data_IF_254140000055
#
_entry.id   IF_254140000055
#
_cell.length_a   1.000
_cell.length_b   1.000
_cell.length_c   1.000
_cell.angle_alpha   90.00
_cell.angle_beta   90.00
_cell.angle_gamma   90.00
#
_symmetry.space_group_name_H-M   'P 1'
#
loop_
_entity.id
_entity.type
_entity.pdbx_description
1 polymer ?
#
# COMPACT_ATOMS: atom_id res chain seq x y z
N UNK A 1 15.36 2.55 13.35
CA UNK A 1 14.88 1.62 12.78
C UNK A 1 14.00 2.32 11.67
N UNK A 2 14.70 2.65 10.61
CA UNK A 2 14.09 3.55 9.02
C UNK A 2 12.78 2.66 9.10
N UNK A 3 11.51 3.67 9.09
CA UNK A 3 10.09 3.32 8.60
C UNK A 3 10.16 2.96 6.70
N UNK A 4 9.31 1.79 6.58
CA UNK A 4 9.34 2.34 5.14
C UNK A 4 7.94 1.53 4.86
N UNK A 5 7.88 2.60 3.48
CA UNK A 5 6.58 2.09 2.73
C UNK A 5 6.75 1.13 1.47
N UNK A 6 6.18 -0.03 1.27
CA UNK A 6 5.81 -0.90 -0.07
C UNK A 6 5.09 -0.32 -0.64
N UNK A 7 5.30 0.61 -1.86
CA UNK A 7 4.32 1.20 -3.01
C UNK A 7 4.87 0.11 -4.56
N UNK A 8 2.79 -0.67 -3.99
CA UNK A 8 2.66 -1.81 -5.26
C UNK A 8 1.98 -1.35 -6.31
N UNK A 9 2.33 -1.32 -7.51
CA UNK A 9 1.76 -0.99 -8.40
C UNK A 9 2.20 -1.30 -10.15
N UNK A 10 1.50 -1.95 -11.38
CA UNK A 10 2.05 -2.25 -12.15
C UNK A 10 2.60 -1.00 -13.28
N UNK A 11 2.17 -0.08 -13.07
CA UNK A 11 2.95 1.31 -13.51
C UNK A 11 3.93 1.79 -12.97
N UNK A 12 5.26 1.89 -13.38
CA UNK A 12 6.32 2.40 -13.21
C UNK A 12 5.89 3.90 -12.80
N UNK A 13 5.61 4.64 -13.94
CA UNK A 13 5.29 6.28 -13.54
C UNK A 13 4.17 6.07 -12.16
N UNK A 14 3.38 5.39 -11.83
CA UNK A 14 2.53 6.13 -10.26
C UNK A 14 3.39 5.64 -9.47
N UNK A 15 4.21 4.20 -9.19
CA UNK A 15 5.35 4.19 -8.63
C UNK A 15 6.28 5.41 -8.32
N UNK A 16 6.97 5.79 -9.17
CA UNK A 16 7.54 6.99 -9.25
C UNK A 16 7.10 8.13 -8.50
N UNK A 17 5.91 8.48 -8.90
CA UNK A 17 4.58 9.72 -8.47
C UNK A 17 5.08 9.42 -6.99
N UNK A 18 4.46 8.22 -6.58
CA UNK A 18 4.57 8.02 -5.39
C UNK A 18 5.55 8.24 -4.41
N UNK A 19 6.36 7.78 -5.20
CA UNK A 19 8.09 8.27 -4.18
C UNK A 19 8.36 9.32 -4.22
N UNK A 20 8.14 10.27 -4.77
CA UNK A 20 8.13 11.52 -5.34
C UNK A 20 7.46 12.48 -3.88
N UNK A 21 6.05 11.96 -3.81
CA UNK A 21 5.01 12.45 -3.06
C UNK A 21 5.48 12.02 -1.52
N UNK A 22 6.02 10.87 -0.92
CA UNK A 22 6.50 10.85 0.03
C UNK A 22 8.15 10.15 0.66
N UNK A 23 8.44 11.40 -0.34
CA UNK A 23 9.78 12.17 0.02
C UNK A 23 10.13 12.70 1.21
N UNK A 24 9.18 13.39 1.50
CA UNK A 24 9.31 14.30 2.83
C UNK A 24 8.66 13.67 4.03
N UNK A 25 8.08 12.97 3.80
CA UNK A 25 7.88 11.85 5.61
C UNK A 25 8.90 11.05 6.10
N UNK A 26 10.48 11.15 5.25
CA UNK A 26 11.80 10.72 6.08
C UNK A 26 11.05 9.36 5.93
N UNK A 27 10.81 8.22 4.65
CA UNK A 27 10.72 6.79 5.00
C UNK A 27 11.23 6.34 3.63
N UNK A 28 11.46 5.13 3.64
CA UNK A 28 12.71 4.61 2.49
C UNK A 28 11.27 3.93 1.95
N UNK A 29 11.68 3.82 0.71
CA UNK A 29 10.38 3.33 -0.70
C UNK A 29 10.66 2.09 -1.16
N UNK A 30 10.36 1.29 -0.88
CA UNK A 30 10.17 -0.02 -1.65
C UNK A 30 9.30 -0.14 -2.59
N UNK A 31 9.79 -0.33 -3.99
CA UNK A 31 8.57 -0.83 -5.05
C UNK A 31 8.80 -2.13 -5.80
N UNK A 32 7.80 -2.52 -5.77
CA UNK A 32 6.78 -3.90 -6.48
C UNK A 32 5.89 -3.47 -7.68
N UNK A 33 5.93 -4.08 -8.65
CA UNK A 33 5.46 -4.18 -9.61
C UNK A 33 3.75 -4.81 -9.70
N UNK A 34 3.88 -5.79 -9.02
CA UNK A 34 2.39 -6.80 -9.05
C UNK A 34 2.44 -7.26 -6.94
N UNK A 35 1.40 -7.88 -6.65
CA UNK A 35 1.33 -8.49 -5.69
C UNK A 35 1.57 -9.50 -5.21
N UNK A 36 2.69 -10.75 -6.13
CA UNK A 36 2.88 -11.46 -5.69
C UNK A 36 3.97 -11.53 -5.39
N UNK A 37 5.19 -10.05 -6.00
CA UNK A 37 6.40 -9.69 -5.98
C UNK A 37 6.32 -9.06 -4.79
N UNK A 38 5.03 -8.33 -4.56
CA UNK A 38 5.16 -7.41 -2.98
C UNK A 38 5.26 -8.21 -2.23
N UNK A 39 4.66 -9.50 -2.24
CA UNK A 39 4.33 -10.48 -0.76
C UNK A 39 5.75 -10.97 -0.58
N UNK A 40 6.50 -10.93 -1.71
CA UNK A 40 7.65 -11.56 -1.12
C UNK A 40 8.94 -10.80 -1.05
N UNK A 41 8.89 -9.75 -1.40
CA UNK A 41 9.64 -8.28 -0.63
C UNK A 41 9.12 -7.90 0.79
N UNK A 42 7.46 -7.90 0.60
CA UNK A 42 7.03 -7.97 2.57
C UNK A 42 7.61 -9.22 3.21
N UNK A 43 7.88 -10.18 3.03
CA UNK A 43 8.32 -11.51 3.89
C UNK A 43 10.08 -11.06 4.09
N UNK A 44 10.48 -11.19 2.79
CA UNK A 44 11.97 -10.52 3.30
C UNK A 44 12.27 -9.48 3.84
N UNK A 45 11.84 -8.73 3.56
CA UNK A 45 11.88 -7.43 5.03
C UNK A 45 10.57 -6.25 5.15
N UNK A 46 9.86 -6.98 6.21
CA UNK A 46 8.26 -6.34 6.62
C UNK A 46 8.57 -4.52 6.12
N UNK A 47 7.98 -4.24 5.63
CA UNK A 47 7.72 -2.88 5.68
C UNK A 47 6.43 -2.38 6.78
N UNK A 48 6.88 -1.23 7.32
CA UNK A 48 5.89 -0.55 8.27
C UNK A 48 4.38 -0.37 7.76
N UNK A 49 4.14 0.17 6.08
CA UNK A 49 3.18 0.49 5.35
C UNK A 49 2.89 0.08 3.66
N UNK A 50 2.25 -0.86 3.57
CA UNK A 50 1.79 -1.09 2.11
C UNK A 50 0.93 -0.09 1.30
N UNK A 51 0.87 0.46 0.60
CA UNK A 51 0.29 1.30 -0.47
C UNK A 51 -0.01 0.82 -1.75
N UNK A 52 -1.08 -0.44 -2.08
CA UNK A 52 -1.26 -1.13 -3.04
C UNK A 52 -2.02 -0.69 -4.22
N UNK A 53 -2.02 -0.89 -5.62
CA UNK A 53 -3.36 -0.62 -6.62
C UNK A 53 -3.85 -2.17 -6.17
N UNK A 54 -5.54 -1.66 -6.61
CA UNK A 54 -6.46 -2.96 -6.14
C UNK A 54 -6.23 -3.72 -7.53
N UNK A 55 -6.05 -3.05 -8.76
CA UNK A 55 -6.34 -3.71 -9.79
C UNK A 55 -4.77 -4.09 -10.44
N UNK A 56 -4.10 -5.28 -10.17
CA UNK A 56 -2.56 -5.39 -10.87
C UNK A 56 -2.56 -6.78 -11.77
N UNK A 57 -1.52 -6.77 -12.44
CA UNK A 57 -1.38 -8.41 -12.94
C UNK A 57 -0.67 -9.33 -11.79
N UNK A 58 -1.05 -10.64 -11.97
CA UNK A 58 -0.54 -12.27 -11.38
C UNK A 58 -1.53 -11.88 -10.06
N UNK A 59 -1.09 -11.24 -9.08
CA UNK A 59 -1.86 -10.64 -7.68
C UNK A 59 -2.43 -9.53 -7.55
N UNK A 60 -4.06 -9.05 -7.10
CA UNK A 60 -4.25 -7.79 -7.18
C UNK A 60 -4.29 -7.86 -5.99
N UNK A 61 -4.81 -5.92 -5.49
CA UNK A 61 -4.31 -5.59 -4.51
C UNK A 61 -5.47 -6.14 -3.01
N UNK A 62 -6.09 -6.84 -3.36
CA UNK A 62 -7.07 -7.43 -2.56
C UNK A 62 -6.55 -8.47 -2.30
N UNK A 63 -6.13 -9.40 -3.01
CA UNK A 63 -5.59 -11.09 -2.48
C UNK A 63 -4.08 -10.49 -2.15
N UNK A 64 -3.62 -9.66 -2.27
CA UNK A 64 -2.08 -9.46 -1.81
C UNK A 64 -2.42 -8.94 0.13
N UNK A 65 -3.86 -8.11 0.21
CA UNK A 65 -4.10 -7.40 1.36
C UNK A 65 -4.45 -9.25 2.00
N UNK A 66 -5.52 -10.08 1.94
CA UNK A 66 -5.81 -11.44 1.74
C UNK A 66 -4.83 -11.92 2.57
N UNK A 67 -3.47 -12.19 1.74
CA UNK A 67 -2.41 -13.03 2.13
C UNK A 67 -1.68 -12.47 3.25
N UNK A 68 -1.43 -11.09 3.26
CA UNK A 68 -0.58 -10.18 4.52
C UNK A 68 -1.63 -10.57 5.65
N UNK A 69 -2.64 -10.64 5.61
CA UNK A 69 -3.49 -10.76 6.89
C UNK A 69 -3.54 -12.24 7.52
N UNK A 70 -3.09 -13.35 6.75
CA UNK A 70 -2.73 -14.60 7.08
C UNK A 70 -1.30 -15.00 7.56
N UNK A 71 -0.52 -13.79 7.42
CA UNK A 71 1.12 -14.23 7.60
C UNK A 71 1.39 -13.57 8.98
N UNK A 72 1.28 -14.22 9.82
CA UNK A 72 1.59 -13.55 11.44
C UNK A 72 2.25 -12.64 11.43
N UNK A 73 3.82 -12.89 10.92
CA UNK A 73 4.47 -11.87 10.95
C UNK A 73 4.10 -10.29 10.10
N UNK A 74 3.02 -10.65 9.20
CA UNK A 74 2.95 -9.15 8.33
C UNK A 74 1.22 -8.57 8.84
N UNK A 75 0.49 -9.43 9.49
CA UNK A 75 -0.78 -9.51 9.47
C UNK A 75 -1.44 -7.96 10.24
N UNK A 76 -0.07 -7.29 11.19
CA UNK A 76 0.05 -5.91 11.53
C UNK A 76 -0.19 -5.01 10.59
N UNK A 77 0.64 -4.89 9.46
CA UNK A 77 0.85 -3.96 8.55
C UNK A 77 -0.33 -3.49 8.20
N UNK A 78 -0.45 -1.85 8.14
CA UNK A 78 -1.78 -0.95 7.45
C UNK A 78 -1.28 -1.13 6.00
N UNK A 79 -2.61 -1.33 5.30
CA UNK A 79 -2.18 -1.64 3.84
C UNK A 79 -3.54 -0.14 3.60
N UNK A 80 -3.40 0.01 2.61
CA UNK A 80 -3.88 1.41 1.97
C UNK A 80 -3.67 1.18 0.23
N UNK A 81 -5.34 0.71 0.22
CA UNK A 81 -5.52 0.60 -1.79
C UNK A 81 -5.95 1.81 -2.49
N UNK A 82 -5.32 2.01 -3.68
CA UNK A 82 -5.51 2.66 -4.76
C UNK A 82 -6.58 2.26 -5.49
N UNK A 83 -7.77 2.89 -6.30
CA UNK A 83 -8.39 2.90 -7.37
C UNK A 83 -8.74 3.64 -7.73
N UNK A 84 -8.81 3.98 -9.40
CA UNK A 84 -9.36 4.31 -9.83
C UNK A 84 -11.11 5.07 -9.77
N UNK A 85 -11.53 3.62 -9.43
CA UNK A 85 -13.21 3.34 -9.02
C UNK A 85 -13.72 3.21 -8.06
N UNK A 86 -13.50 4.06 -6.95
CA UNK A 86 -13.97 4.22 -5.79
C UNK A 86 -15.30 4.09 -5.70
N UNK A 87 -16.24 2.41 -5.17
CA UNK A 87 -17.14 1.89 -5.28
C UNK A 87 -17.82 1.14 -3.71
N UNK A 88 -18.95 1.49 -3.38
CA UNK A 88 -19.50 0.82 -2.16
C UNK A 88 -19.46 -0.84 -2.09
N UNK A 89 -18.93 -1.28 -3.23
CA UNK A 89 -18.57 -2.51 -3.07
C UNK A 89 -17.23 -3.22 -3.13
N UNK A 90 -16.69 -2.45 -3.74
CA UNK A 90 -14.75 -1.70 -3.62
C UNK A 90 -15.02 -2.43 -2.06
N UNK A 91 -14.90 -0.79 -1.82
CA UNK A 91 -14.82 -0.58 -0.80
C UNK A 91 -15.33 -1.94 0.38
N UNK A 92 -16.23 -2.50 0.38
CA UNK A 92 -16.85 -3.75 1.50
C UNK A 92 -15.97 -4.95 1.18
N UNK A 93 -15.68 -4.82 -0.04
CA UNK A 93 -14.50 -6.53 -0.42
C UNK A 93 -12.66 -5.91 0.41
N UNK A 94 -12.60 -4.72 0.40
CA UNK A 94 -11.28 -4.42 0.42
C UNK A 94 -11.44 -4.38 2.32
N UNK A 95 -12.09 -4.29 2.58
CA UNK A 95 -12.11 -4.22 4.56
C UNK A 95 -12.80 -5.46 4.67
N UNK A 96 -13.43 -6.32 4.21
CA UNK A 96 -13.05 -7.50 4.45
C UNK A 96 -11.83 -8.68 4.21
N UNK A 97 -11.15 -8.07 3.68
CA UNK A 97 -9.83 -8.22 2.89
C UNK A 97 -8.73 -8.16 4.01
N UNK A 98 -9.19 -6.90 4.78
CA UNK A 98 -8.56 -6.71 5.92
C UNK A 98 -7.70 -5.07 5.72
N UNK A 99 -8.03 -4.21 4.35
CA UNK A 99 -7.33 -2.94 3.88
C UNK A 99 -7.93 -2.08 4.99
N UNK A 100 -7.33 -1.04 5.52
CA UNK A 100 -7.28 0.21 6.33
C UNK A 100 -7.85 1.28 5.89
N UNK A 101 -7.45 1.73 4.37
CA UNK A 101 -7.92 2.53 3.89
C UNK A 101 -8.16 2.83 2.36
N UNK A 102 -8.82 3.38 1.80
CA UNK A 102 -8.48 3.81 0.49
C UNK A 102 -8.48 4.99 -0.06
N UNK A 103 -7.69 4.78 -1.23
CA UNK A 103 -7.38 6.32 -1.86
C UNK A 103 -7.68 6.38 -3.25
N UNK A 104 -8.20 7.42 -3.90
CA UNK A 104 -8.36 6.94 -5.19
C UNK A 104 -7.62 7.93 -6.36
N UNK A 105 -7.54 7.28 -7.55
CA UNK A 105 -6.52 7.59 -8.46
C UNK A 105 -7.30 9.01 -9.45
N UNK A 106 -6.28 10.02 -9.24
CA UNK A 106 -5.07 10.16 -9.49
C UNK A 106 -4.79 10.65 -8.34
N UNK A 107 -3.29 9.83 -7.79
CA UNK A 107 -3.04 10.71 -6.79
C UNK A 107 -2.63 12.23 -5.71
N UNK A 108 -3.16 12.40 -5.05
CA UNK A 108 -3.33 13.64 -4.41
C UNK A 108 -1.79 13.58 -3.49
N UNK A 109 -0.82 14.63 -3.87
CA UNK A 109 0.14 14.80 -2.97
C UNK A 109 -0.59 15.12 -1.28
N UNK A 110 -1.72 16.12 -1.26
CA UNK A 110 -1.85 16.06 0.40
C UNK A 110 -2.77 15.16 0.97
N UNK A 111 -3.83 14.50 0.32
CA UNK A 111 -4.14 13.32 0.28
C UNK A 111 -3.48 12.05 0.92
N UNK A 112 -2.39 12.01 0.14
CA UNK A 112 -1.88 10.76 0.06
C UNK A 112 -0.91 10.76 1.52
N UNK A 113 0.08 12.29 1.31
CA UNK A 113 0.66 12.30 2.77
C UNK A 113 -0.19 12.26 3.80
N UNK A 114 -1.18 12.54 4.09
CA UNK A 114 -2.30 12.43 5.36
C UNK A 114 -2.49 10.84 5.58
N UNK A 115 -2.53 10.40 4.50
CA UNK A 115 -3.46 8.86 4.73
C UNK A 115 -1.73 8.32 5.02
N UNK A 116 -0.52 8.39 4.77
CA UNK A 116 0.58 7.38 4.96
C UNK A 116 0.70 7.92 6.37
N UNK A 117 0.67 9.22 6.84
CA UNK A 117 1.09 9.45 8.14
C UNK A 117 0.58 9.29 9.17
N UNK A 118 -1.10 9.00 8.84
CA UNK A 118 -2.26 8.40 10.01
C UNK A 118 -1.99 7.17 10.21
N UNK A 119 -1.36 6.34 8.93
CA UNK A 119 -1.31 4.94 8.83
C UNK A 119 0.11 4.39 9.75
N UNK A 120 1.50 5.35 9.51
CA UNK A 120 2.32 5.28 10.16
C UNK A 120 2.52 5.23 11.67
N UNK A 121 1.61 6.06 11.95
CA UNK A 121 1.53 6.40 13.45
C UNK A 121 2.89 7.50 13.37
N UNK A 122 2.57 8.54 14.55
CA UNK A 122 3.05 9.49 14.59
C UNK A 122 4.33 8.76 15.29
N UNK A 123 5.70 8.96 14.48
CA UNK A 123 7.26 8.09 15.13
C UNK A 123 7.37 9.70 15.73
N UNK A 124 6.80 9.88 16.73
CA UNK A 124 7.92 11.08 17.71
C UNK A 124 9.46 10.19 17.63
#
# INVERSE_FOLDING_TARGET
MPRSVLVVDDSPTIRGFARLLLRSLDVKVVEAEDGAKALDAARASAPTLVLADVNMPVMDGLSLTRELRKDKALKHIPVLLLTGDKSEELERQGRAAGANEFLTKPLQAAELQAAVRRWLGDAA
#
